data_IF_603953264379
#
_entry.id   IF_603953264379
#
_cell.length_a   1.000
_cell.length_b   1.000
_cell.length_c   1.000
_cell.angle_alpha   90.00
_cell.angle_beta   90.00
_cell.angle_gamma   90.00
#
_symmetry.space_group_name_H-M   'P 1'
#
loop_
_entity.id
_entity.type
_entity.pdbx_description
1 polymer ?
#
# COMPACT_ATOMS: atom_id res chain seq x y z
N UNK A 1 8.68 -6.86 2.48
CA UNK A 1 8.70 -6.78 4.01
C UNK A 1 7.31 -6.65 4.65
N UNK A 2 6.94 -7.74 5.15
CA UNK A 2 5.85 -7.63 6.00
C UNK A 2 6.05 -6.78 7.78
N UNK A 3 5.48 -6.00 7.52
CA UNK A 3 5.85 -5.36 8.96
C UNK A 3 4.73 -5.00 9.59
N UNK A 4 3.42 -5.75 9.68
CA UNK A 4 2.08 -5.76 10.70
C UNK A 4 1.62 -6.73 9.94
N UNK A 5 0.56 -7.00 10.94
CA UNK A 5 -0.32 -8.24 10.75
C UNK A 5 -1.69 -7.45 11.10
N UNK A 6 -2.02 -6.18 11.41
CA UNK A 6 -2.87 -5.18 11.39
C UNK A 6 -3.05 -4.89 9.69
N UNK A 7 -4.52 -4.55 9.80
CA UNK A 7 -5.33 -4.36 8.74
C UNK A 7 -6.54 -3.73 9.23
N UNK A 8 -6.87 -2.21 8.67
CA UNK A 8 -8.43 -1.57 8.61
C UNK A 8 -9.06 -2.20 7.90
N UNK A 9 -8.83 -2.52 6.87
CA UNK A 9 -10.21 -3.44 6.26
C UNK A 9 -9.64 -4.86 5.73
N UNK A 10 -10.50 -5.97 6.24
CA UNK A 10 -9.87 -7.47 5.50
C UNK A 10 -10.77 -7.48 4.84
N UNK A 11 -10.17 -6.90 3.50
CA UNK A 11 -10.50 -7.64 1.84
C UNK A 11 -11.06 -8.75 1.55
N UNK A 12 -12.22 -8.76 1.64
CA UNK A 12 -12.44 -10.71 0.42
C UNK A 12 -11.47 -11.10 -0.16
N UNK A 13 -10.95 -10.16 -0.70
CA UNK A 13 -10.18 -11.05 -2.17
C UNK A 13 -8.88 -11.02 -1.82
N UNK A 14 -7.92 -10.41 -0.74
CA UNK A 14 -6.66 -10.18 -0.09
C UNK A 14 -6.26 -11.77 -0.12
N UNK A 15 -5.19 -11.83 -1.02
CA UNK A 15 -4.00 -13.22 -1.24
C UNK A 15 -3.55 -13.38 -0.04
N UNK A 16 -3.34 -12.46 0.83
CA UNK A 16 -2.23 -12.79 2.14
C UNK A 16 -3.32 -12.64 3.54
N UNK A 17 -4.47 -13.27 3.23
CA UNK A 17 -5.45 -13.47 4.29
C UNK A 17 -5.26 -14.31 4.97
N UNK A 18 -3.68 -15.45 5.26
CA UNK A 18 -3.23 -16.23 5.94
C UNK A 18 -1.83 -15.46 7.09
N UNK A 19 -1.82 -14.35 6.18
CA UNK A 19 -0.52 -13.49 6.77
C UNK A 19 -1.05 -12.34 7.75
N UNK A 20 -2.66 -12.63 7.95
CA UNK A 20 -3.05 -11.21 8.57
C UNK A 20 -3.39 -11.90 9.92
N UNK A 21 -3.27 -11.46 11.11
CA UNK A 21 -3.43 -12.02 12.18
C UNK A 21 -2.36 -13.02 13.12
N UNK A 22 -1.21 -12.81 12.32
CA UNK A 22 -0.35 -13.27 13.63
C UNK A 22 0.20 -12.55 14.49
N UNK A 23 1.06 -12.95 15.15
CA UNK A 23 1.54 -12.30 16.57
C UNK A 23 2.21 -10.95 16.30
N UNK A 24 2.13 -9.96 17.04
CA UNK A 24 2.93 -8.95 17.10
C UNK A 24 4.52 -9.48 16.87
N UNK A 25 4.94 -10.24 17.75
CA UNK A 25 6.60 -10.20 18.02
C UNK A 25 6.77 -11.26 17.11
N UNK A 26 6.05 -12.05 16.10
CA UNK A 26 6.61 -12.71 15.13
C UNK A 26 6.88 -11.95 13.54
N UNK A 27 5.65 -10.68 14.17
CA UNK A 27 5.78 -9.57 13.11
C UNK A 27 7.19 -8.60 13.22
N UNK A 28 7.96 -8.46 14.37
CA UNK A 28 8.88 -7.73 14.73
C UNK A 28 10.02 -8.89 14.41
N UNK A 29 10.27 -9.41 14.98
CA UNK A 29 11.05 -10.95 14.37
C UNK A 29 11.25 -10.95 12.56
N UNK A 30 10.43 -10.80 12.04
CA UNK A 30 10.61 -11.08 10.94
C UNK A 30 10.54 -9.32 9.58
N UNK A 31 11.01 -8.35 10.43
CA UNK A 31 11.43 -7.04 10.17
C UNK A 31 13.11 -7.54 10.01
N UNK A 32 13.27 -7.60 11.24
CA UNK A 32 15.01 -7.62 11.47
C UNK A 32 15.53 -8.66 10.28
N UNK A 33 15.04 -10.05 10.48
CA UNK A 33 15.35 -11.10 9.44
C UNK A 33 15.02 -10.85 8.30
N UNK A 34 14.34 -9.62 7.63
CA UNK A 34 14.41 -9.11 6.60
C UNK A 34 15.25 -8.13 6.08
N UNK A 35 15.70 -7.39 7.49
CA UNK A 35 16.48 -6.36 6.92
C UNK A 35 18.26 -7.23 6.80
N UNK A 36 18.43 -7.68 7.69
CA UNK A 36 19.42 -8.48 7.66
C UNK A 36 19.63 -9.01 6.35
N UNK A 37 18.22 -10.16 5.68
CA UNK A 37 18.51 -10.56 4.67
C UNK A 37 18.96 -9.70 3.13
N UNK A 38 18.24 -8.45 3.05
CA UNK A 38 18.64 -7.19 2.28
C UNK A 38 19.75 -6.77 2.53
N UNK A 39 20.45 -6.65 4.10
CA UNK A 39 21.83 -6.13 4.25
C UNK A 39 23.03 -6.84 3.05
N UNK A 40 22.38 -8.70 3.31
CA UNK A 40 23.49 -9.39 2.34
C UNK A 40 23.29 -9.39 1.29
N UNK A 41 22.14 -9.22 1.11
CA UNK A 41 21.58 -8.99 -0.86
C UNK A 41 21.89 -7.84 -1.58
N UNK A 42 23.21 -7.50 -1.99
CA UNK A 42 23.43 -5.82 -2.50
C UNK A 42 23.07 -5.80 -3.73
N UNK A 43 22.05 -6.85 -4.79
CA UNK A 43 21.38 -6.81 -5.78
C UNK A 43 19.82 -6.53 -5.61
N UNK A 44 19.35 -6.28 -4.03
CA UNK A 44 18.00 -5.76 -3.64
C UNK A 44 18.37 -4.49 -3.90
N UNK A 45 17.65 -3.81 -5.09
CA UNK A 45 17.55 -2.17 -5.04
C UNK A 45 16.35 -1.60 -4.64
N UNK A 46 15.38 -1.73 -4.04
CA UNK A 46 14.06 -1.23 -3.17
C UNK A 46 13.29 -2.37 -2.45
N UNK A 47 12.47 -1.68 -1.57
CA UNK A 47 12.17 -2.56 -0.62
C UNK A 47 10.26 -2.58 -0.75
N UNK A 48 9.81 -3.39 -0.63
CA UNK A 48 8.04 -2.92 -0.23
C UNK A 48 7.79 -2.93 1.32
N UNK A 49 7.62 -2.12 2.31
CA UNK A 49 7.24 -2.07 3.08
C UNK A 49 5.75 -2.46 3.40
N UNK A 50 4.86 -3.34 3.84
CA UNK A 50 3.77 -4.03 3.59
C UNK A 50 3.60 -4.64 5.00
N UNK A 51 2.27 -5.52 5.02
CA UNK A 51 1.83 -6.74 5.56
C UNK A 51 0.50 -6.69 5.39
N UNK A 52 -0.50 -6.63 6.50
CA UNK A 52 -2.06 -6.29 6.56
C UNK A 52 -2.17 -4.71 6.15
N UNK A 53 -1.82 -3.42 7.27
CA UNK A 53 -1.94 -2.55 6.04
C UNK A 53 -0.04 -2.13 7.04
N UNK A 54 0.25 -1.15 5.85
CA UNK A 54 2.11 -0.42 6.68
C UNK A 54 1.51 0.62 7.51
N UNK A 55 0.14 1.33 7.00
CA UNK A 55 0.98 2.85 8.11
C UNK A 55 -0.58 2.10 9.04
N UNK A 56 -0.65 1.45 9.39
CA UNK A 56 -1.15 1.16 10.69
C UNK A 56 0.24 1.02 11.91
N UNK A 57 0.79 0.72 11.43
CA UNK A 57 2.31 0.35 12.55
C UNK A 57 2.07 1.90 13.17
N UNK A 58 2.56 2.55 14.16
CA UNK A 58 3.27 3.32 14.87
C UNK A 58 4.06 4.33 14.18
N UNK A 59 4.12 5.49 14.22
CA UNK A 59 4.70 6.53 13.96
C UNK A 59 6.25 6.26 14.17
N UNK A 60 6.77 5.75 15.91
CA UNK A 60 7.58 5.03 16.12
C UNK A 60 8.73 3.89 15.45
N UNK A 61 6.85 3.12 15.10
CA UNK A 61 7.76 1.72 14.42
C UNK A 61 7.81 2.15 12.76
N UNK A 62 7.27 2.64 12.36
CA UNK A 62 7.34 3.66 10.68
C UNK A 62 8.98 3.89 10.74
N UNK A 63 9.31 4.87 11.67
CA UNK A 63 10.47 5.38 11.80
C UNK A 63 11.83 4.61 12.09
N UNK A 64 11.35 3.84 13.03
CA UNK A 64 12.82 2.87 12.94
C UNK A 64 12.49 1.61 11.78
N UNK A 65 11.59 1.38 11.11
CA UNK A 65 11.95 0.68 9.77
C UNK A 65 12.32 1.51 8.71
N UNK A 66 12.58 3.20 8.47
CA UNK A 66 12.39 3.89 8.01
C UNK A 66 14.00 4.40 7.74
N UNK A 67 14.48 4.32 9.27
CA UNK A 67 16.20 4.85 9.28
C UNK A 67 16.59 3.57 9.38
N UNK A 68 16.28 2.40 9.48
CA UNK A 68 16.72 1.20 8.99
C UNK A 68 17.50 0.75 7.87
N UNK A 69 16.28 1.13 6.65
CA UNK A 69 16.03 0.56 5.53
C UNK A 69 16.67 1.82 4.76
N UNK A 70 17.32 2.64 4.89
CA UNK A 70 17.57 3.96 4.37
C UNK A 70 18.76 4.10 4.65
N UNK A 71 19.45 3.59 5.83
CA UNK A 71 20.72 3.85 6.01
C UNK A 71 21.64 2.31 5.17
N UNK A 72 20.81 1.20 4.12
CA UNK A 72 21.40 0.88 3.66
C UNK A 72 21.34 1.20 1.74
N UNK A 73 22.80 1.68 1.54
CA UNK A 73 22.73 2.54 0.50
C UNK A 73 22.69 1.45 -0.98
N UNK A 74 23.05 0.33 -1.18
CA UNK A 74 21.76 -0.37 -2.19
C UNK A 74 20.64 0.08 -2.43
N UNK A 75 19.78 0.29 -1.38
CA UNK A 75 18.14 0.75 -2.20
C UNK A 75 18.27 2.20 -2.90
N UNK A 76 17.27 2.24 -3.52
CA UNK A 76 17.55 3.37 -4.94
C UNK A 76 16.12 4.07 -3.94
N UNK A 77 14.75 3.67 -3.87
CA UNK A 77 13.38 4.17 -3.16
C UNK A 77 13.11 3.10 -2.40
N UNK A 78 12.29 3.59 -1.46
CA UNK A 78 11.15 2.63 -0.74
C UNK A 78 9.77 2.43 -1.22
N UNK A 79 9.07 1.79 -0.82
CA UNK A 79 7.52 1.44 -0.99
C UNK A 79 6.51 1.12 0.39
N UNK A 80 5.88 1.96 0.36
CA UNK A 80 4.54 1.80 1.65
C UNK A 80 3.93 0.95 1.24
N UNK A 81 3.04 0.02 1.22
CA UNK A 81 1.80 -0.55 0.58
C UNK A 81 0.69 -0.38 1.74
N UNK A 82 -0.22 0.45 1.08
CA UNK A 82 -1.28 0.62 2.15
C UNK A 82 -2.34 0.91 1.35
N UNK A 83 -3.54 0.23 1.83
CA UNK A 83 -4.74 1.03 1.65
C UNK A 83 -5.89 2.25 2.33
N UNK A 84 -4.73 2.72 3.66
CA UNK A 84 -5.61 3.56 4.09
C UNK A 84 -6.01 5.01 3.83
N UNK A 85 -5.84 5.34 2.94
CA UNK A 85 -5.83 6.71 2.30
C UNK A 85 -7.66 6.07 1.55
N UNK A 86 -7.86 4.84 1.50
CA UNK A 86 -9.04 4.23 1.03
C UNK A 86 -10.02 3.84 2.20
N UNK A 87 -9.68 2.80 2.90
CA UNK A 87 -10.40 2.56 4.41
C UNK A 87 -10.37 3.12 5.34
N UNK A 88 -9.19 3.89 5.73
CA UNK A 88 -9.35 5.05 6.79
C UNK A 88 -8.00 5.70 7.01
N UNK A 89 -8.97 7.08 6.18
CA UNK A 89 -8.11 7.74 5.68
C UNK A 89 -7.65 9.19 7.03
N UNK A 90 -8.58 8.93 7.81
CA UNK A 90 -8.22 9.80 8.88
C UNK A 90 -6.80 9.26 9.85
N UNK A 91 -6.21 8.22 9.82
CA UNK A 91 -5.05 7.63 10.00
C UNK A 91 -4.09 8.74 9.29
N UNK A 92 -4.37 9.27 7.92
CA UNK A 92 -3.57 10.31 7.49
C UNK A 92 -3.99 11.87 7.89
N UNK A 93 -5.26 12.27 7.50
CA UNK A 93 -6.00 13.41 8.03
C UNK A 93 -5.63 14.01 9.41
N UNK A 94 -5.71 12.80 10.40
CA UNK A 94 -5.82 13.68 11.78
C UNK A 94 -4.58 13.38 12.36
N UNK A 95 -3.22 13.07 11.41
CA UNK A 95 -2.01 12.74 12.09
C UNK A 95 -1.25 13.41 11.31
N UNK A 96 -0.60 14.92 11.37
CA UNK A 96 0.15 15.61 10.95
C UNK A 96 1.57 14.96 11.02
N UNK A 97 1.92 14.13 12.64
CA UNK A 97 3.10 13.91 12.11
C UNK A 97 3.36 12.78 11.44
N UNK A 98 3.00 11.97 10.88
CA UNK A 98 2.93 10.98 10.31
C UNK A 98 3.25 11.60 8.63
N UNK A 99 2.88 12.33 8.37
CA UNK A 99 2.91 13.08 7.45
C UNK A 99 3.78 14.08 7.02
N UNK A 100 4.45 14.37 8.19
CA UNK A 100 5.87 15.23 8.54
C UNK A 100 6.95 13.69 8.56
N UNK A 101 6.83 13.29 9.11
CA UNK A 101 7.45 11.87 9.12
C UNK A 101 7.83 11.20 7.59
N UNK A 102 6.93 11.15 7.19
CA UNK A 102 7.12 10.47 5.73
C UNK A 102 7.88 11.38 4.74
N UNK A 103 7.42 13.31 4.68
CA UNK A 103 8.44 13.88 3.89
C UNK A 103 9.30 14.23 4.58
N UNK A 104 9.74 14.07 5.71
CA UNK A 104 11.54 14.25 6.47
C UNK A 104 12.26 12.65 5.89
N UNK A 105 11.57 11.87 5.77
CA UNK A 105 12.47 10.34 5.16
C UNK A 105 12.73 10.51 3.71
N UNK A 106 11.38 10.56 2.79
CA UNK A 106 11.51 11.16 1.41
C UNK A 106 12.35 12.18 0.76
N UNK A 107 12.87 13.09 1.92
CA UNK A 107 14.22 14.12 1.35
C UNK A 107 15.38 13.37 1.55
N UNK A 108 16.00 12.13 2.29
CA UNK A 108 16.78 11.06 2.45
C UNK A 108 16.99 10.67 0.58
N UNK A 109 15.72 9.64 1.02
CA UNK A 109 15.46 9.05 -0.44
C UNK A 109 14.37 8.66 -0.53
N UNK A 110 13.88 8.57 -2.01
CA UNK A 110 12.77 8.59 -2.44
C UNK A 110 11.49 7.49 -1.89
N UNK A 111 10.49 7.83 -1.80
CA UNK A 111 9.67 7.02 -0.71
C UNK A 111 8.14 7.39 -2.18
N UNK A 112 7.83 5.98 -2.00
CA UNK A 112 6.32 5.73 -2.79
C UNK A 112 5.30 5.09 -1.85
N UNK A 113 4.09 5.78 -1.71
CA UNK A 113 2.51 5.33 -1.19
C UNK A 113 1.98 4.45 -1.85
N UNK A 114 2.08 3.76 -2.22
CA UNK A 114 1.30 2.31 -3.01
C UNK A 114 0.37 2.04 -2.68
N UNK A 115 -1.45 2.46 -3.08
CA UNK A 115 -2.14 2.74 -2.53
C UNK A 115 -3.68 1.12 -3.20
N UNK A 116 -4.56 1.32 -2.93
CA UNK A 116 -5.42 0.09 -4.15
C UNK A 116 -6.65 0.66 -3.57
N UNK A 117 -7.28 1.56 -4.59
CA UNK A 117 -8.51 1.88 -4.85
C UNK A 117 -9.26 0.97 -6.25
N UNK A 118 -10.15 0.53 -5.98
CA UNK A 118 -10.89 -0.96 -6.87
C UNK A 118 -12.03 0.00 -7.80
N UNK A 119 -12.71 0.71 -7.27
CA UNK A 119 -13.69 1.50 -7.76
C UNK A 119 -13.98 2.87 -7.50
N UNK A 120 -14.80 3.47 -8.78
CA UNK A 120 -14.65 5.12 -8.45
C UNK A 120 -15.58 5.81 -7.26
N UNK A 121 -16.57 5.07 -6.27
CA UNK A 121 -17.16 5.33 -5.05
C UNK A 121 -16.23 5.36 -3.94
N UNK A 122 -14.95 4.79 -4.36
CA UNK A 122 -13.60 4.92 -2.81
C UNK A 122 -12.88 6.07 -3.09
N UNK A 123 -13.11 7.11 -4.22
CA UNK A 123 -13.01 8.33 -4.45
C UNK A 123 -13.95 9.33 -3.40
N UNK A 124 -13.72 8.97 -2.17
CA UNK A 124 -14.69 9.89 -1.27
C UNK A 124 -13.90 11.36 -1.15
N UNK A 125 -14.45 12.08 -0.15
CA UNK A 125 -13.94 13.74 0.12
C UNK A 125 -12.55 13.70 1.02
N UNK A 126 -12.77 12.37 2.25
CA UNK A 126 -11.96 12.38 2.71
C UNK A 126 -10.51 11.15 2.67
N UNK A 127 -10.79 10.85 1.45
CA UNK A 127 -10.06 10.14 0.75
C UNK A 127 -8.84 10.77 -0.31
N UNK A 128 -9.48 11.91 -0.91
CA UNK A 128 -9.20 12.54 -1.89
C UNK A 128 -8.10 13.79 -0.79
N UNK A 129 -8.63 14.11 0.61
CA UNK A 129 -7.75 14.90 1.60
C UNK A 129 -6.46 14.16 2.06
N UNK A 130 -7.15 12.80 1.99
CA UNK A 130 -5.55 11.82 2.33
C UNK A 130 -4.81 12.20 1.45
N UNK A 131 -4.68 11.70 -0.02
CA UNK A 131 -3.93 12.04 -0.74
C UNK A 131 -3.21 13.53 -0.81
N UNK A 132 -4.41 14.20 -0.91
CA UNK A 132 -3.22 15.82 -1.16
C UNK A 132 -2.06 15.63 -0.13
N UNK A 133 -2.76 15.64 1.32
CA UNK A 133 -2.29 15.86 2.30
C UNK A 133 -0.44 14.70 1.85
N UNK A 134 -0.17 13.98 1.43
CA UNK A 134 0.51 12.93 0.93
C UNK A 134 1.09 13.97 -0.20
N UNK A 135 0.20 14.32 -1.46
CA UNK A 135 1.06 14.71 -2.25
C UNK A 135 1.87 16.22 -1.93
N UNK A 136 1.31 17.16 -1.21
CA UNK A 136 1.23 18.09 -0.41
C UNK A 136 2.81 18.11 0.11
N UNK A 137 2.94 16.98 1.09
CA UNK A 137 4.51 16.62 1.27
C UNK A 137 5.44 16.21 0.55
N UNK A 138 4.98 16.13 -0.70
CA UNK A 138 5.90 15.68 -1.67
C UNK A 138 6.02 14.00 -1.63
N UNK A 139 5.12 13.33 -1.29
CA UNK A 139 5.19 11.83 -1.58
C UNK A 139 4.27 11.48 -2.86
N UNK A 140 4.79 10.82 -3.57
CA UNK A 140 4.17 10.32 -5.26
C UNK A 140 3.01 8.80 -4.38
N UNK A 141 1.89 9.05 -5.07
CA UNK A 141 1.09 8.08 -4.54
C UNK A 141 0.75 7.15 -5.97
N UNK A 142 0.98 6.23 -5.62
CA UNK A 142 0.60 5.12 -7.04
C UNK A 142 -0.57 4.21 -6.54
N UNK A 143 -1.38 3.92 -7.50
CA UNK A 143 -2.58 2.90 -7.43
C UNK A 143 -2.34 1.26 -7.93
N UNK A 144 -2.45 0.69 -7.28
CA UNK A 144 -2.42 -1.09 -8.01
C UNK A 144 -4.02 -1.44 -7.51
N UNK A 145 -5.34 -1.37 -8.89
CA UNK A 145 -6.10 -1.61 -9.01
C UNK A 145 -6.03 -3.56 -9.03
N UNK A 146 -7.03 -4.17 -8.48
CA UNK A 146 -7.25 -5.53 -8.65
C UNK A 146 -8.87 -5.26 -9.11
N UNK A 147 -8.48 -5.96 -10.20
CA UNK A 147 -9.27 -6.80 -11.22
C UNK A 147 -10.48 -7.40 -10.60
N UNK A 148 -11.83 -7.23 -10.49
CA UNK A 148 -12.69 -8.03 -9.34
C UNK A 148 -14.21 -8.02 -10.31
N UNK A 149 -14.64 -9.42 -10.44
CA UNK A 149 -15.55 -9.54 -11.27
C UNK A 149 -16.92 -9.04 -10.43
N UNK A 150 -17.88 -8.33 -11.40
CA UNK A 150 -19.16 -7.78 -10.76
C UNK A 150 -18.73 -6.31 -9.65
N UNK A 151 -17.69 -5.89 -9.84
CA UNK A 151 -17.19 -4.41 -8.80
C UNK A 151 -16.44 -3.43 -10.54
N UNK A 152 -15.68 -4.20 -10.79
CA UNK A 152 -14.99 -2.84 -12.09
C UNK A 152 -14.70 -3.80 -13.07
N UNK A 153 -14.77 -5.05 -13.66
CA UNK A 153 -14.81 -5.57 -14.26
C UNK A 153 -15.58 -5.05 -16.07
N UNK A 154 -15.67 -3.89 -15.78
CA UNK A 154 -16.69 -3.19 -16.95
C UNK A 154 -15.68 -1.94 -17.25
N UNK A 155 -15.41 -1.77 -18.49
CA UNK A 155 -14.64 -0.91 -19.30
C UNK A 155 -14.84 0.81 -18.28
N UNK A 156 -16.19 1.00 -19.10
CA UNK A 156 -16.32 1.98 -18.25
C UNK A 156 -16.18 2.40 -16.92
N UNK A 157 -16.68 1.17 -15.80
CA UNK A 157 -16.77 1.13 -15.11
C UNK A 157 -15.05 1.37 -14.25
N UNK A 158 -13.94 0.93 -14.89
CA UNK A 158 -12.65 0.87 -14.74
C UNK A 158 -11.94 2.17 -15.42
N UNK A 159 -12.48 2.85 -16.60
CA UNK A 159 -12.08 3.54 -16.99
C UNK A 159 -12.59 4.77 -15.97
N UNK A 160 -13.52 5.14 -15.38
CA UNK A 160 -14.55 5.91 -14.39
C UNK A 160 -13.12 5.96 -13.55
N UNK A 161 -12.39 5.06 -12.82
CA UNK A 161 -11.82 4.98 -11.23
C UNK A 161 -10.48 5.27 -11.91
N UNK A 162 -9.84 5.18 -13.28
CA UNK A 162 -8.32 5.82 -13.79
C UNK A 162 -8.46 7.15 -13.52
N UNK A 163 -9.56 7.46 -14.50
CA UNK A 163 -9.85 9.05 -14.06
C UNK A 163 -10.15 10.14 -13.42
N UNK A 164 -11.26 9.20 -12.40
CA UNK A 164 -10.58 9.51 -11.05
C UNK A 164 -9.38 9.81 -10.14
N UNK A 165 -9.05 8.52 -10.19
CA UNK A 165 -7.71 8.67 -9.71
C UNK A 165 -6.86 9.56 -10.06
N UNK A 166 -6.21 9.85 -11.52
CA UNK A 166 -5.54 10.99 -12.21
C UNK A 166 -6.10 12.47 -11.62
N UNK A 167 -7.15 12.46 -11.46
CA UNK A 167 -7.56 13.92 -11.13
C UNK A 167 -7.26 14.23 -10.17
N UNK A 168 -7.12 13.10 -9.02
CA UNK A 168 -7.02 14.01 -7.58
C UNK A 168 -5.33 13.84 -7.52
N UNK A 169 -4.91 13.46 -8.50
CA UNK A 169 -3.25 13.15 -8.24
C UNK A 169 -2.76 12.11 -8.02
N UNK A 170 -3.33 10.75 -8.00
CA UNK A 170 -3.18 9.29 -7.93
C UNK A 170 -2.13 8.93 -9.42
N UNK A 171 -0.91 7.96 -9.55
CA UNK A 171 -0.99 7.71 -10.97
C UNK A 171 -1.44 6.24 -10.93
N UNK A 172 -2.14 5.75 -11.75
CA UNK A 172 -2.58 4.57 -11.90
C UNK A 172 -1.56 3.49 -12.42
N UNK A 173 -0.88 2.12 -11.68
CA UNK A 173 0.30 1.93 -11.71
C UNK A 173 0.39 0.25 -12.44
N UNK A 174 -0.58 -0.43 -11.59
CA UNK A 174 -0.66 -1.56 -12.20
C UNK A 174 -2.19 -2.00 -12.05
N UNK A 175 -3.26 -2.80 -12.58
CA UNK A 175 -4.37 -3.75 -12.78
C UNK A 175 -3.73 -4.93 -13.08
N UNK A 176 -4.20 -5.58 -11.64
CA UNK A 176 -3.49 -6.89 -11.20
C UNK A 176 -4.99 -7.96 -11.40
N UNK A 177 -4.28 -8.90 -11.96
CA UNK A 177 -6.32 -9.90 -11.97
C UNK A 177 -6.07 -10.51 -10.51
N UNK A 178 -7.36 -10.75 -10.24
CA UNK A 178 -7.68 -11.34 -8.77
C UNK A 178 -6.99 -12.87 -8.91
N UNK A 179 -6.72 -12.83 -7.70
CA UNK A 179 -6.14 -14.24 -7.42
C UNK A 179 -6.79 -15.42 -6.93
N UNK A 180 -7.08 -16.60 -7.18
CA UNK A 180 -7.86 -17.53 -6.58
C UNK A 180 -7.47 -17.57 -5.08
N UNK A 181 -8.67 -17.41 -4.11
CA UNK A 181 -8.36 -17.25 -2.71
C UNK A 181 -9.14 -18.29 -1.61
N UNK A 182 -8.71 -18.82 -0.85
CA UNK A 182 -9.56 -19.92 0.64
C UNK A 182 -10.90 -18.84 0.34
N UNK A 183 -11.52 -19.80 0.37
CA UNK A 183 -13.35 -18.99 0.28
C UNK A 183 -14.44 -17.99 -0.43
N UNK A 184 -13.33 -17.66 -1.62
CA UNK A 184 -13.68 -17.03 -2.80
C UNK A 184 -13.26 -17.38 -4.11
N UNK A 185 -12.54 -18.50 -4.03
CA UNK A 185 -12.04 -19.20 -5.00
C UNK A 185 -12.63 -18.93 -6.71
N UNK A 186 -13.79 -18.54 -6.94
CA UNK A 186 -14.48 -18.36 -8.23
C UNK A 186 -15.29 -16.91 -7.99
N UNK A 187 -15.19 -16.21 -6.80
CA UNK A 187 -16.48 -15.31 -6.78
C UNK A 187 -15.89 -14.05 -7.64
N UNK A 188 -14.39 -13.52 -7.41
CA UNK A 188 -13.82 -12.18 -8.10
C UNK A 188 -12.98 -12.91 -9.45
N UNK A 189 -12.71 -13.96 -9.74
CA UNK A 189 -12.31 -13.62 -10.99
C UNK A 189 -12.78 -13.42 -12.72
N UNK A 190 -11.90 -12.72 -12.90
CA UNK A 190 -12.22 -12.19 -14.18
C UNK A 190 -11.30 -13.10 -15.59
N UNK A 191 -12.28 -13.51 -16.14
CA UNK A 191 -11.20 -14.66 -17.10
C UNK A 191 -10.16 -13.61 -17.79
N UNK A 192 -9.04 -14.18 -18.20
CA UNK A 192 -7.67 -13.21 -18.73
C UNK A 192 -8.21 -13.04 -19.93
N UNK A 193 -9.21 -13.41 -20.65
CA UNK A 193 -9.40 -12.50 -22.00
C UNK A 193 -10.18 -11.72 -22.38
N UNK A 194 -10.63 -11.86 -20.90
CA UNK A 194 -11.84 -10.53 -20.57
C UNK A 194 -11.24 -9.06 -20.14
N UNK A 195 -10.27 -9.45 -19.37
CA UNK A 195 -9.39 -8.64 -18.68
C UNK A 195 -8.25 -7.53 -18.79
#
# INVERSE_FOLDING_TARGET
>A
ILSTHRCAMYCRHCFRKRLVGISEEETADNFEKAADYIREHKEISNVLISGGDALLNSNEALEHFLDVLLSMEQLDFLRIGTRTPVTFPFRITLDPELVELLKRYDRKKKIYVVTQFNHSAEITEESEKAVRMLLDAGISVKNQTVLLRGVNDDPDVLGRLLKGLTAIGVIPYYIFQCRPVSGVGTHFQVPILKG
#
